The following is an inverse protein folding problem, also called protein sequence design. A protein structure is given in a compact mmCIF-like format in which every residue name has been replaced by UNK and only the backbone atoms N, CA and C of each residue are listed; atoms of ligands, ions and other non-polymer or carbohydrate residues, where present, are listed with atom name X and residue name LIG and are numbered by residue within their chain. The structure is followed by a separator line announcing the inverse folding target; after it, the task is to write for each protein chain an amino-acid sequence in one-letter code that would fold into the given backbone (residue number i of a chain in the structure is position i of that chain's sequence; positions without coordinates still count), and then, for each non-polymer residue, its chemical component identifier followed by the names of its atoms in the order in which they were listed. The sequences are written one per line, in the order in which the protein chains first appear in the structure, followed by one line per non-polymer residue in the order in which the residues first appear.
data_IF_913611015936
#
_entry.id   IF_913611015936
#
_cell.length_a   1.000
_cell.length_b   1.000
_cell.length_c   1.000
_cell.angle_alpha   90.00
_cell.angle_beta   90.00
_cell.angle_gamma   90.00
#
_symmetry.space_group_name_H-M   'P 1'
#
loop_
_entity.id
_entity.type
_entity.pdbx_description
1 polymer ?
#
# COMPACT_ATOMS: atom_id res chain seq x y z
N UNK A 1 -3.30 -3.25 36.26
CA UNK A 1 -2.09 -4.05 35.81
C UNK A 1 -1.81 -3.89 34.81
N UNK A 2 -0.17 -4.18 34.41
CA UNK A 2 0.40 -3.76 33.17
C UNK A 2 0.36 -4.47 32.65
N UNK A 3 0.11 -4.42 31.23
CA UNK A 3 0.02 -4.85 29.98
C UNK A 3 0.77 -5.99 29.31
N UNK A 4 0.38 -7.09 29.71
CA UNK A 4 1.67 -8.34 28.86
C UNK A 4 1.32 -8.37 27.35
N UNK A 5 2.36 -8.43 26.95
CA UNK A 5 2.83 -8.32 25.52
C UNK A 5 3.22 -10.40 25.24
N UNK A 6 2.14 -10.79 24.53
CA UNK A 6 2.61 -12.58 24.58
C UNK A 6 2.33 -12.73 22.46
N UNK A 7 3.56 -13.29 22.60
CA UNK A 7 3.45 -13.96 20.76
C UNK A 7 3.76 -15.36 21.01
N UNK A 8 3.73 -15.88 20.09
CA UNK A 8 3.75 -17.74 19.28
C UNK A 8 4.77 -17.73 18.59
N UNK A 9 6.28 -18.10 18.81
CA UNK A 9 7.77 -18.11 18.11
C UNK A 9 7.53 -19.49 17.74
N UNK A 10 7.49 -19.77 16.05
CA UNK A 10 8.14 -20.97 15.40
C UNK A 10 9.44 -21.54 15.66
N UNK A 11 9.43 -22.56 16.34
CA UNK A 11 10.74 -23.08 16.56
C UNK A 11 11.39 -24.47 15.45
N UNK A 12 10.74 -24.90 14.98
CA UNK A 12 10.89 -25.83 13.78
C UNK A 12 9.55 -27.33 13.48
N UNK A 13 9.78 -27.98 13.07
CA UNK A 13 9.30 -29.08 12.58
C UNK A 13 9.54 -30.12 13.44
N UNK A 14 7.88 -30.64 14.07
CA UNK A 14 7.99 -32.14 14.72
C UNK A 14 8.35 -33.16 13.50
N UNK A 15 8.79 -34.55 14.31
CA UNK A 15 8.90 -35.27 13.53
C UNK A 15 7.79 -35.79 12.11
N UNK A 16 6.43 -35.59 12.68
CA UNK A 16 5.43 -35.39 11.62
C UNK A 16 5.36 -34.19 10.31
N UNK A 17 6.02 -33.41 10.35
CA UNK A 17 6.03 -32.43 9.78
C UNK A 17 5.19 -30.99 10.36
N UNK A 18 4.96 -31.47 11.17
CA UNK A 18 4.07 -30.39 12.34
C UNK A 18 4.60 -29.19 12.82
N UNK A 19 4.29 -27.95 12.53
CA UNK A 19 5.19 -26.79 13.16
C UNK A 19 4.95 -26.82 14.46
N UNK A 20 6.36 -26.54 15.44
CA UNK A 20 6.17 -26.60 16.81
C UNK A 20 6.32 -24.93 17.55
N UNK A 21 5.41 -24.31 18.06
CA UNK A 21 5.67 -22.86 19.09
C UNK A 21 6.03 -22.98 20.10
N UNK A 22 7.28 -22.28 20.53
CA UNK A 22 7.04 -21.58 21.79
C UNK A 22 6.38 -20.08 22.11
N UNK A 23 5.91 -20.10 23.49
CA UNK A 23 5.09 -18.76 23.77
C UNK A 23 6.54 -17.05 24.04
N UNK A 24 6.46 -16.08 23.33
CA UNK A 24 7.58 -15.34 23.95
C UNK A 24 6.39 -14.29 24.75
N UNK A 25 6.76 -13.62 25.96
CA UNK A 25 6.19 -12.90 26.85
C UNK A 25 6.99 -11.66 27.10
N UNK A 26 6.31 -9.98 27.22
CA UNK A 26 7.22 -9.15 27.72
C UNK A 26 6.30 -8.49 27.66
N UNK A 27 6.68 -7.29 29.64
CA UNK A 27 6.05 -6.29 29.55
C UNK A 27 5.99 -4.66 28.83
N UNK A 28 7.27 -5.02 27.70
CA UNK A 28 7.43 -3.83 26.86
C UNK A 28 7.37 -4.84 25.34
N UNK A 29 7.62 -3.77 24.62
CA UNK A 29 8.04 -4.65 23.15
C UNK A 29 9.15 -5.16 23.05
N UNK A 30 10.36 -4.07 23.53
CA UNK A 30 11.63 -4.47 24.06
C UNK A 30 11.76 -6.26 24.54
N UNK A 31 11.04 -6.32 25.55
CA UNK A 31 10.97 -7.17 26.78
C UNK A 31 10.51 -8.88 25.76
N UNK A 32 9.68 -7.99 24.83
CA UNK A 32 8.95 -9.16 23.92
C UNK A 32 9.81 -10.20 23.04
N UNK A 33 10.55 -8.96 22.35
CA UNK A 33 11.60 -8.91 21.52
C UNK A 33 13.14 -10.10 21.92
N UNK A 34 13.46 -9.68 23.55
CA UNK A 34 14.01 -10.35 24.25
C UNK A 34 14.18 -11.65 24.27
N UNK A 35 12.62 -12.06 24.51
CA UNK A 35 12.24 -13.32 24.80
C UNK A 35 11.65 -14.37 23.66
N UNK A 36 11.47 -13.30 22.61
CA UNK A 36 11.64 -14.23 21.05
C UNK A 36 13.20 -14.47 20.78
N UNK A 37 14.34 -13.40 20.99
CA UNK A 37 15.58 -14.09 20.84
C UNK A 37 15.77 -15.13 21.40
N UNK A 38 15.62 -15.51 22.68
CA UNK A 38 16.00 -16.63 23.85
C UNK A 38 15.40 -17.75 23.37
N UNK A 39 14.20 -17.60 22.77
CA UNK A 39 13.64 -19.00 22.15
C UNK A 39 14.06 -19.33 21.01
N UNK A 40 14.35 -18.44 19.85
CA UNK A 40 15.30 -18.77 18.84
C UNK A 40 16.65 -19.25 18.97
N UNK A 41 17.01 -18.71 19.87
CA UNK A 41 18.67 -18.96 20.89
C UNK A 41 18.83 -20.99 21.22
N UNK A 42 17.66 -20.82 22.01
CA UNK A 42 17.37 -22.33 22.66
C UNK A 42 16.89 -22.96 21.75
N UNK A 43 16.37 -22.55 20.69
CA UNK A 43 15.83 -23.46 19.29
C UNK A 43 17.02 -23.83 18.30
N UNK A 44 18.04 -23.69 18.79
CA UNK A 44 19.68 -23.91 18.14
C UNK A 44 19.10 -22.90 16.74
N UNK A 45 18.13 -21.83 16.40
CA UNK A 45 17.74 -21.04 15.05
C UNK A 45 18.98 -20.11 15.17
N UNK A 46 19.45 -19.46 16.32
CA UNK A 46 20.21 -18.65 16.07
C UNK A 46 21.28 -18.67 17.23
N UNK A 47 22.06 -18.15 17.48
CA UNK A 47 23.29 -18.86 18.34
C UNK A 47 23.34 -18.59 19.84
N UNK A 48 24.02 -19.02 20.98
CA UNK A 48 23.44 -18.33 22.36
C UNK A 48 23.99 -17.31 22.14
N UNK A 49 23.08 -16.08 22.86
CA UNK A 49 22.96 -14.57 23.26
C UNK A 49 24.31 -14.55 24.63
N UNK A 50 25.50 -14.75 24.17
CA UNK A 50 26.64 -13.88 25.24
C UNK A 50 27.19 -13.43 24.23
N UNK A 51 28.09 -12.00 24.31
CA UNK A 51 28.55 -11.32 24.06
C UNK A 51 30.20 -11.50 24.29
N UNK A 52 30.70 -13.30 23.45
CA UNK A 52 32.32 -13.12 23.50
C UNK A 52 32.49 -13.18 22.61
N UNK A 53 34.04 -12.48 21.78
CA UNK A 53 34.62 -13.00 21.17
C UNK A 53 34.16 -14.42 19.80
N UNK A 54 33.89 -15.40 20.32
CA UNK A 54 33.24 -16.57 19.45
C UNK A 54 31.89 -16.03 18.64
N UNK A 55 31.21 -15.17 19.13
CA UNK A 55 30.14 -14.69 18.33
C UNK A 55 30.48 -13.85 17.39
N UNK A 56 31.65 -13.08 17.39
CA UNK A 56 32.15 -12.60 16.57
C UNK A 56 32.26 -13.06 15.26
N UNK A 57 32.52 -14.36 15.26
CA UNK A 57 32.95 -15.44 14.16
C UNK A 57 31.38 -15.95 13.59
N UNK A 58 30.42 -16.00 14.02
CA UNK A 58 29.01 -15.97 13.75
C UNK A 58 28.29 -15.02 13.49
N UNK A 59 28.41 -14.08 13.48
CA UNK A 59 27.69 -13.15 12.47
C UNK A 59 27.32 -13.06 11.11
N UNK A 60 25.45 -14.02 11.28
CA UNK A 60 25.64 -13.71 9.52
C UNK A 60 25.46 -12.75 8.48
N UNK A 61 25.66 -12.97 7.37
CA UNK A 61 25.08 -11.90 6.53
C UNK A 61 23.78 -11.52 6.11
N UNK A 62 23.94 -10.52 5.69
CA UNK A 62 22.26 -10.23 6.01
C UNK A 62 21.48 -10.87 5.19
N UNK A 63 21.58 -11.69 3.94
CA UNK A 63 20.84 -12.84 3.05
C UNK A 63 19.96 -13.73 4.32
N UNK A 64 20.85 -14.36 5.06
CA UNK A 64 20.86 -15.32 5.90
C UNK A 64 20.09 -15.17 7.15
N UNK A 65 20.28 -13.73 7.90
CA UNK A 65 19.90 -13.35 8.60
C UNK A 65 18.45 -13.03 8.49
N UNK A 66 17.99 -12.53 7.02
CA UNK A 66 16.78 -12.21 6.68
C UNK A 66 16.03 -13.53 6.34
N UNK A 67 16.72 -14.50 5.91
CA UNK A 67 15.84 -15.84 5.88
C UNK A 67 15.42 -16.86 6.75
N UNK A 68 16.47 -16.78 8.20
CA UNK A 68 16.43 -17.32 8.98
C UNK A 68 16.02 -17.13 10.04
N UNK A 69 16.07 -15.68 9.75
CA UNK A 69 15.39 -14.92 11.00
C UNK A 69 14.45 -14.31 11.30
N UNK A 70 14.22 -12.65 9.88
CA UNK A 70 13.20 -12.12 9.29
C UNK A 70 11.79 -12.11 8.95
N UNK A 71 12.00 -13.44 7.54
CA UNK A 71 10.99 -13.95 7.20
C UNK A 71 10.00 -14.84 8.28
N UNK A 72 10.72 -15.57 8.99
CA UNK A 72 9.56 -16.71 9.48
C UNK A 72 9.29 -15.76 10.82
N UNK A 73 9.77 -14.59 11.43
CA UNK A 73 9.27 -14.01 12.51
C UNK A 73 8.41 -12.57 12.28
N UNK A 74 8.67 -11.88 10.64
CA UNK A 74 8.16 -10.41 10.55
C UNK A 74 7.26 -10.61 9.75
N UNK A 75 7.89 -12.00 8.57
CA UNK A 75 7.32 -11.28 7.21
C UNK A 75 5.83 -12.00 7.29
N UNK A 76 5.79 -13.21 7.51
CA UNK A 76 4.93 -14.46 7.43
C UNK A 76 3.52 -13.89 8.11
N UNK A 77 3.82 -12.59 9.20
CA UNK A 77 2.51 -12.74 9.83
C UNK A 77 1.55 -10.93 9.64
N UNK A 78 2.69 -11.10 8.34
CA UNK A 78 1.74 -9.55 8.04
C UNK A 78 0.68 -10.01 6.71
N UNK A 79 -0.27 -8.88 6.38
CA UNK A 79 -1.13 -9.04 5.87
C UNK A 79 -1.16 -9.48 4.35
N UNK A 80 -1.01 -10.22 3.74
CA UNK A 80 -0.72 -11.09 1.86
C UNK A 80 0.16 -9.68 1.06
N UNK A 81 -0.87 -8.76 1.12
CA UNK A 81 -0.25 -7.66 0.28
C UNK A 81 1.15 -7.01 0.83
N UNK A 82 1.76 -6.78 1.83
CA UNK A 82 2.21 -6.25 2.77
C UNK A 82 3.81 -7.13 2.59
N UNK A 83 3.61 -8.40 3.24
CA UNK A 83 4.20 -9.41 3.29
C UNK A 83 4.68 -9.34 1.87
N UNK A 84 4.11 -10.02 0.73
CA UNK A 84 4.61 -9.46 -1.03
C UNK A 84 5.08 -8.37 -1.61
N UNK A 85 5.25 -7.34 -0.93
CA UNK A 85 5.98 -6.00 -0.82
C UNK A 85 6.90 -5.94 -0.31
N UNK A 86 7.09 -6.88 0.78
CA UNK A 86 8.36 -6.33 1.42
C UNK A 86 9.39 -7.62 0.84
N UNK A 87 8.51 -9.16 0.50
CA UNK A 87 9.66 -9.92 -0.07
C UNK A 87 10.06 -9.15 -1.33
N UNK A 88 9.46 -8.52 -2.45
CA UNK A 88 9.92 -7.92 -3.27
C UNK A 88 11.04 -6.84 -3.48
N UNK A 89 10.47 -6.31 -2.06
CA UNK A 89 11.60 -5.19 -2.24
C UNK A 89 12.86 -5.83 -1.44
N UNK A 90 13.07 -6.67 -0.67
CA UNK A 90 13.92 -7.78 -0.27
C UNK A 90 14.98 -8.48 -1.43
N UNK A 91 14.06 -8.76 -2.05
CA UNK A 91 14.63 -9.49 -3.35
C UNK A 91 15.18 -8.66 -4.50
N UNK A 92 14.48 -7.78 -4.77
CA UNK A 92 14.97 -7.04 -5.71
C UNK A 92 16.09 -5.88 -5.24
N UNK A 93 16.10 -5.60 -3.86
CA UNK A 93 16.98 -4.39 -4.24
C UNK A 93 18.02 -4.60 -2.32
N UNK A 94 17.36 -5.29 -1.45
CA UNK A 94 18.04 -5.23 -0.10
C UNK A 94 19.07 -6.75 -0.23
N UNK A 95 18.78 -7.54 -1.23
CA UNK A 95 19.63 -8.91 -1.38
C UNK A 95 20.94 -8.64 -2.09
N UNK A 96 20.16 -7.96 -3.77
CA UNK A 96 21.30 -7.52 -4.29
C UNK A 96 22.62 -6.82 -4.04
N UNK A 97 22.39 -5.87 -2.94
CA UNK A 97 23.61 -5.12 -2.93
C UNK A 97 24.40 -5.74 -1.60
N UNK A 98 23.43 -6.06 -0.77
CA UNK A 98 23.97 -6.24 0.78
C UNK A 98 23.95 -7.77 1.61
N UNK A 99 22.99 -8.59 0.44
CA UNK A 99 23.01 -9.44 0.90
C UNK A 99 24.00 -10.69 1.55
N UNK A 100 25.30 -10.39 1.07
CA UNK A 100 26.42 -11.15 1.08
C UNK A 100 27.40 -10.39 2.14
N UNK A 101 26.73 -9.44 2.68
CA UNK A 101 27.67 -8.58 3.26
C UNK A 101 27.45 -9.09 4.67
N UNK A 102 28.07 -9.43 5.66
CA UNK A 102 28.19 -9.89 7.19
C UNK A 102 27.52 -8.88 7.71
N UNK A 103 26.47 -8.76 8.85
CA UNK A 103 25.49 -7.85 9.36
C UNK A 103 26.27 -6.64 9.89
N UNK A 104 27.76 -7.07 10.86
CA UNK A 104 28.64 -6.12 11.67
C UNK A 104 29.80 -5.46 10.27
N UNK A 105 29.69 -6.21 9.65
CA UNK A 105 30.22 -4.99 8.16
C UNK A 105 29.74 -4.02 7.93
N UNK A 106 28.52 -4.04 7.71
CA UNK A 106 27.81 -2.79 7.02
C UNK A 106 27.93 -2.11 8.18
N UNK A 107 28.16 -0.79 7.37
CA UNK A 107 28.73 0.52 8.37
C UNK A 107 27.34 1.64 7.61
N UNK A 108 27.94 3.03 7.77
CA UNK A 108 26.66 4.37 7.34
C UNK A 108 27.31 4.01 5.82
N UNK A 109 28.30 4.04 5.48
CA UNK A 109 29.14 4.33 3.87
C UNK A 109 28.74 3.49 3.34
N UNK A 110 28.41 2.36 3.64
CA UNK A 110 27.85 1.06 2.86
C UNK A 110 26.32 1.24 2.84
N UNK A 111 25.86 2.02 3.64
CA UNK A 111 24.16 2.65 3.70
C UNK A 111 23.94 3.45 2.57
N UNK A 112 24.97 4.59 2.70
CA UNK A 112 25.01 5.62 1.39
C UNK A 112 25.19 5.30 0.25
N UNK A 113 26.47 3.91 -0.03
CA UNK A 113 26.21 3.26 -1.32
C UNK A 113 25.32 2.84 -1.67
N UNK A 114 24.85 2.39 -0.87
CA UNK A 114 23.42 1.38 -1.36
C UNK A 114 22.08 2.19 -1.96
N UNK A 115 21.92 3.63 -0.68
CA UNK A 115 21.06 4.44 -1.36
C UNK A 115 21.44 4.93 -2.68
N UNK A 116 22.96 5.17 -3.13
CA UNK A 116 23.14 5.71 -4.59
C UNK A 116 23.12 4.74 -5.36
N UNK A 117 23.34 3.74 -5.18
CA UNK A 117 22.97 2.37 -6.30
C UNK A 117 21.97 1.89 -6.38
N UNK A 118 20.83 2.37 -5.51
CA UNK A 118 19.18 2.44 -5.86
C UNK A 118 18.95 3.48 -6.55
N UNK A 119 19.42 4.80 -6.48
CA UNK A 119 19.15 5.96 -7.09
C UNK A 119 19.74 6.15 -8.79
N UNK A 120 20.92 5.21 -8.92
CA UNK A 120 21.25 4.84 -10.30
C UNK A 120 21.47 3.84 -10.98
N UNK A 121 20.40 2.82 -10.39
CA UNK A 121 20.68 1.29 -10.77
C UNK A 121 20.06 1.50 -12.11
N UNK A 122 20.94 0.77 -13.16
CA UNK A 122 19.55 0.22 -14.32
C UNK A 122 19.92 -1.26 -14.09
N UNK A 123 20.72 -2.22 -13.42
CA UNK A 123 21.43 -2.93 -13.05
C UNK A 123 20.25 -4.09 -12.38
N UNK A 124 20.38 -5.33 -13.09
CA UNK A 124 19.63 -6.55 -12.61
C UNK A 124 17.93 -6.41 -13.32
N UNK A 125 17.95 -6.09 -14.63
CA UNK A 125 16.40 -6.19 -15.54
C UNK A 125 15.60 -4.96 -15.02
N UNK A 126 16.14 -4.08 -14.41
CA UNK A 126 15.66 -2.77 -13.94
C UNK A 126 15.91 -1.50 -14.98
N UNK A 127 14.99 -1.38 -16.05
CA UNK A 127 14.78 0.01 -16.87
C UNK A 127 14.76 1.06 -16.13
N UNK A 128 15.09 1.24 -14.88
CA UNK A 128 14.60 2.66 -14.07
C UNK A 128 14.85 3.05 -12.99
N UNK A 129 16.09 3.76 -12.68
CA UNK A 129 16.33 4.14 -11.50
C UNK A 129 15.34 4.49 -10.35
N UNK A 130 15.06 4.05 -9.10
CA UNK A 130 14.44 4.38 -7.99
C UNK A 130 14.01 5.64 -7.99
N UNK A 131 12.53 6.28 -7.28
CA UNK A 131 12.46 7.72 -6.96
C UNK A 131 13.10 7.47 -5.68
N UNK A 132 12.99 8.86 -5.04
CA UNK A 132 13.55 9.27 -3.25
C UNK A 132 12.59 8.36 -2.11
N UNK A 133 10.70 8.55 -2.57
CA UNK A 133 10.12 8.08 -1.96
C UNK A 133 10.37 6.34 -1.98
N UNK A 134 10.84 5.52 -2.93
CA UNK A 134 10.88 4.19 -2.99
C UNK A 134 12.16 3.68 -2.45
N UNK A 135 13.12 4.83 -1.95
CA UNK A 135 14.35 4.89 -1.42
C UNK A 135 14.05 4.74 -0.11
N UNK A 136 13.64 5.08 0.46
CA UNK A 136 13.29 6.02 1.66
C UNK A 136 12.40 4.23 2.22
N UNK A 137 11.34 3.75 1.27
CA UNK A 137 10.55 3.09 1.98
C UNK A 137 11.54 1.47 2.06
N UNK A 138 12.26 1.50 1.28
CA UNK A 138 13.22 0.11 1.01
C UNK A 138 14.61 0.63 2.19
N UNK A 139 14.86 1.56 2.09
CA UNK A 139 15.64 2.21 3.40
C UNK A 139 15.49 1.82 5.06
N UNK A 140 13.84 2.21 5.21
CA UNK A 140 13.31 2.31 6.28
C UNK A 140 12.65 0.64 6.60
N UNK A 141 12.84 -0.37 5.80
CA UNK A 141 12.64 -1.55 5.64
C UNK A 141 14.10 -2.43 6.10
N UNK A 142 14.77 -2.40 5.29
CA UNK A 142 16.42 -2.41 5.84
C UNK A 142 17.02 -1.81 7.03
N UNK A 143 16.25 -0.74 7.40
CA UNK A 143 16.53 0.04 8.80
C UNK A 143 15.87 -0.74 10.37
N UNK A 144 14.27 -1.95 9.94
CA UNK A 144 14.01 -2.33 10.76
C UNK A 144 15.10 -3.71 10.79
N UNK A 145 15.50 -3.88 9.76
CA UNK A 145 15.90 -5.35 9.70
C UNK A 145 17.18 -5.23 10.32
N UNK A 146 17.99 -4.34 10.61
CA UNK A 146 19.41 -4.66 11.20
C UNK A 146 19.12 -3.70 13.08
N UNK A 147 18.01 -3.20 13.02
CA UNK A 147 17.43 -2.93 14.67
C UNK A 147 16.93 -4.30 15.33
N UNK A 148 15.92 -5.38 14.28
CA UNK A 148 16.09 -6.53 14.85
C UNK A 148 17.49 -7.23 15.31
N UNK A 149 18.40 -7.25 14.53
CA UNK A 149 19.72 -7.63 14.75
C UNK A 149 20.62 -7.12 15.74
N UNK A 150 20.14 -5.60 15.84
CA UNK A 150 20.93 -5.26 17.25
C UNK A 150 20.41 -5.44 18.52
N UNK A 151 18.80 -5.83 18.65
CA UNK A 151 17.92 -5.87 19.60
C UNK A 151 18.25 -7.68 19.98
N UNK A 152 18.84 -8.30 19.09
CA UNK A 152 19.23 -9.82 19.68
C UNK A 152 20.64 -9.54 19.03
N UNK A 153 21.55 -8.56 19.38
CA UNK A 153 22.85 -8.27 20.40
C UNK A 153 23.89 -9.18 19.10
N UNK A 154 23.25 -9.18 17.45
CA UNK A 154 24.21 -9.36 16.91
C UNK A 154 25.54 -8.60 16.19
N UNK A 155 25.04 -7.38 16.44
CA UNK A 155 25.61 -5.91 16.05
C UNK A 155 25.23 -4.94 17.46
N UNK A 156 26.64 -4.65 18.03
CA UNK A 156 26.44 -3.11 18.38
C UNK A 156 25.47 -2.16 17.95
N UNK A 157 25.63 -1.26 17.03
CA UNK A 157 24.98 -0.56 16.43
C UNK A 157 24.31 -0.41 15.00
N UNK A 158 23.06 0.08 15.12
CA UNK A 158 22.41 -0.14 13.28
C UNK A 158 23.37 1.08 12.49
N UNK A 159 23.55 0.56 11.03
CA UNK A 159 24.41 1.62 10.16
C UNK A 159 23.64 2.41 9.96
N UNK A 160 22.58 2.92 10.58
CA UNK A 160 21.30 3.76 10.00
C UNK A 160 21.07 4.72 10.75
N UNK A 161 22.43 6.29 10.75
CA UNK A 161 22.24 7.39 11.35
C UNK A 161 21.86 7.97 10.20
N UNK A 162 20.86 9.26 10.75
CA UNK A 162 19.93 9.42 10.16
C UNK A 162 20.49 11.11 9.15
N UNK A 163 21.30 11.59 10.85
CA UNK A 163 22.29 12.91 9.92
C UNK A 163 23.57 12.78 9.03
N UNK A 164 23.89 11.78 8.65
CA UNK A 164 24.87 11.18 7.88
C UNK A 164 24.48 10.47 6.27
N UNK A 165 23.08 10.26 6.30
CA UNK A 165 22.78 9.86 4.69
C UNK A 165 21.36 10.63 4.51
N UNK A 166 22.08 10.54 2.92
CA UNK A 166 21.19 11.30 2.18
C UNK A 166 20.60 10.57 0.64
N UNK A 167 19.51 11.06 0.41
CA UNK A 167 18.86 9.92 -0.89
C UNK A 167 18.78 11.26 -1.59
N UNK A 168 19.38 11.02 -2.98
CA UNK A 168 19.78 11.93 -3.99
C UNK A 168 19.57 10.86 -4.72
N UNK A 169 17.84 11.62 -5.61
CA UNK A 169 16.88 10.48 -6.40
C UNK A 169 15.82 11.56 -6.65
N UNK A 170 15.59 11.28 -7.85
CA UNK A 170 14.01 12.26 -8.56
C UNK A 170 13.05 11.76 -7.24
N UNK A 171 12.13 12.61 -6.99
CA UNK A 171 10.97 13.00 -6.33
C UNK A 171 10.26 11.91 -7.02
N UNK A 172 9.28 11.46 -6.38
CA UNK A 172 8.17 10.55 -6.69
C UNK A 172 6.68 11.86 -7.19
N UNK A 173 6.86 11.17 -8.44
CA UNK A 173 5.61 11.90 -9.22
C UNK A 173 4.13 11.90 -8.12
N UNK A 174 3.52 13.16 -7.80
CA UNK A 174 2.58 13.41 -6.70
C UNK A 174 1.45 12.84 -7.97
N UNK A 175 0.28 12.27 -7.32
CA UNK A 175 -1.39 12.14 -7.90
C UNK A 175 -1.63 13.51 -7.81
N UNK A 176 -2.37 14.01 -9.31
CA UNK A 176 -2.89 15.33 -9.33
C UNK A 176 -4.27 15.27 -9.95
N UNK A 177 -5.24 16.20 -9.91
CA UNK A 177 -6.52 16.48 -10.20
C UNK A 177 -6.29 16.27 -11.81
N UNK A 178 -7.29 16.00 -12.40
CA UNK A 178 -7.41 16.17 -13.83
C UNK A 178 -8.55 17.42 -13.85
N UNK A 179 -8.15 18.06 -15.04
CA UNK A 179 -8.94 19.51 -15.59
C UNK A 179 -10.09 18.88 -15.71
N UNK A 180 -11.21 19.96 -15.33
CA UNK A 180 -12.58 20.29 -15.09
C UNK A 180 -13.23 19.52 -16.91
N UNK A 181 -12.65 20.25 -17.68
CA UNK A 181 -12.87 20.13 -19.28
C UNK A 181 -12.80 18.25 -19.46
N UNK A 182 -11.33 17.92 -19.10
CA UNK A 182 -10.78 16.92 -19.13
C UNK A 182 -12.24 15.81 -18.62
N UNK A 183 -12.37 15.07 -17.24
CA UNK A 183 -13.45 15.18 -16.43
C UNK A 183 -15.17 15.01 -16.93
N UNK A 184 -15.15 16.06 -17.59
CA UNK A 184 -16.57 16.37 -18.41
C UNK A 184 -16.84 15.68 -19.64
N UNK A 185 -15.57 15.67 -20.51
CA UNK A 185 -15.53 15.46 -21.46
C UNK A 185 -15.71 13.58 -21.33
N UNK A 186 -14.57 13.01 -20.84
CA UNK A 186 -14.88 11.66 -20.15
C UNK A 186 -16.52 11.15 -19.72
N UNK A 187 -16.82 12.14 -18.80
CA UNK A 187 -18.31 11.47 -18.25
C UNK A 187 -19.20 11.71 -19.18
N UNK A 188 -19.18 12.54 -20.68
CA UNK A 188 -20.27 12.12 -21.80
C UNK A 188 -19.54 11.28 -22.74
N UNK A 189 -18.39 10.57 -22.45
CA UNK A 189 -17.95 9.44 -23.93
C UNK A 189 -18.08 8.34 -22.63
N UNK A 190 -18.04 7.94 -21.40
CA UNK A 190 -18.47 6.64 -20.70
C UNK A 190 -19.33 6.28 -21.26
N UNK A 191 -20.49 6.51 -21.27
CA UNK A 191 -21.83 5.71 -21.92
C UNK A 191 -21.69 5.56 -23.28
N UNK A 192 -21.11 5.86 -24.07
CA UNK A 192 -20.96 5.52 -25.30
C UNK A 192 -19.49 4.46 -25.62
N UNK A 193 -18.91 4.20 -24.50
CA UNK A 193 -17.96 2.94 -24.66
C UNK A 193 -18.89 1.67 -24.82
N UNK A 194 -18.49 0.52 -25.60
CA UNK A 194 -19.29 -0.28 -26.09
C UNK A 194 -19.04 -1.26 -25.10
N UNK A 195 -17.89 -1.62 -24.56
CA UNK A 195 -17.60 -2.76 -23.27
C UNK A 195 -17.98 -2.34 -22.06
N UNK A 196 -19.13 -3.31 -21.96
CA UNK A 196 -19.35 -3.55 -20.16
C UNK A 196 -18.67 -3.38 -19.50
N UNK A 197 -17.84 -4.01 -19.15
CA UNK A 197 -16.50 -3.65 -18.10
C UNK A 197 -16.04 -2.68 -17.75
N UNK A 198 -15.44 -2.10 -18.86
CA UNK A 198 -14.84 -0.64 -19.16
C UNK A 198 -15.91 0.74 -18.63
N UNK A 199 -17.06 0.37 -18.93
CA UNK A 199 -18.16 1.70 -19.02
C UNK A 199 -18.55 1.69 -17.38
N UNK A 200 -18.58 0.43 -16.71
CA UNK A 200 -18.90 0.29 -15.52
C UNK A 200 -17.81 0.78 -14.49
N UNK A 201 -16.48 0.22 -15.12
CA UNK A 201 -15.70 0.68 -14.75
C UNK A 201 -15.22 1.97 -14.05
N UNK A 202 -15.17 2.68 -15.33
CA UNK A 202 -15.28 3.86 -15.27
C UNK A 202 -16.30 4.94 -14.79
N UNK A 203 -17.53 4.13 -14.53
CA UNK A 203 -18.43 5.45 -13.87
C UNK A 203 -18.23 4.94 -12.33
N UNK A 204 -17.71 4.10 -11.51
CA UNK A 204 -17.39 4.09 -10.34
C UNK A 204 -15.77 5.06 -10.21
N UNK A 205 -15.12 4.98 -11.22
CA UNK A 205 -13.86 5.64 -11.27
C UNK A 205 -14.12 7.10 -10.73
N UNK A 206 -15.14 7.68 -12.10
CA UNK A 206 -14.95 8.88 -12.36
C UNK A 206 -16.39 9.64 -11.01
N UNK A 207 -17.31 8.58 -10.67
CA UNK A 207 -18.56 9.33 -10.29
C UNK A 207 -18.18 9.26 -8.64
N UNK A 208 -17.13 8.18 -7.62
CA UNK A 208 -17.50 7.97 -6.69
C UNK A 208 -16.25 8.38 -6.16
N UNK A 209 -15.16 8.22 -6.76
CA UNK A 209 -14.05 8.30 -6.41
C UNK A 209 -13.34 7.26 -5.27
N UNK A 210 -14.19 6.16 -5.50
CA UNK A 210 -13.73 4.56 -4.89
C UNK A 210 -11.74 4.58 -5.27
N UNK A 211 -11.13 3.68 -4.30
CA UNK A 211 -10.28 3.29 -4.65
C UNK A 211 -10.33 2.03 -5.87
N UNK A 212 -9.17 1.75 -6.71
CA UNK A 212 -9.32 0.66 -7.97
C UNK A 212 -9.90 -0.46 -7.65
N UNK A 213 -9.22 -1.21 -5.73
CA UNK A 213 -9.34 -1.99 -5.04
C UNK A 213 -10.72 -2.71 -4.94
N UNK A 214 -11.13 -1.35 -4.29
CA UNK A 214 -12.85 -1.40 -3.98
C UNK A 214 -13.45 -1.05 -5.04
N UNK A 215 -13.58 -0.96 -6.38
CA UNK A 215 -14.34 -0.79 -7.67
C UNK A 215 -14.31 -2.66 -7.54
N UNK A 216 -13.25 -3.13 -7.85
CA UNK A 216 -13.24 -4.56 -8.12
C UNK A 216 -14.01 -5.23 -7.38
N UNK A 217 -14.16 -5.08 -5.80
CA UNK A 217 -14.59 -5.56 -4.90
C UNK A 217 -16.23 -5.20 -4.67
N UNK A 218 -16.79 -4.25 -5.13
CA UNK A 218 -18.17 -3.82 -5.05
C UNK A 218 -18.74 -4.85 -5.56
N UNK A 219 -20.09 -5.48 -4.96
CA UNK A 219 -21.10 -6.28 -5.07
C UNK A 219 -22.35 -5.34 -5.33
N UNK A 220 -23.27 -6.69 -6.43
CA UNK A 220 -24.25 -6.49 -6.89
C UNK A 220 -25.78 -5.89 -5.03
N UNK A 221 -25.58 -7.04 -4.51
CA UNK A 221 -25.68 -6.87 -3.70
C UNK A 221 -26.14 -5.73 -2.25
N UNK A 222 -24.64 -5.05 -2.63
CA UNK A 222 -24.45 -3.65 -1.49
C UNK A 222 -24.67 -2.28 -2.94
N UNK A 223 -24.86 -2.25 -3.94
CA UNK A 223 -26.12 -1.37 -4.63
C UNK A 223 -27.15 -1.31 -4.57
N UNK A 224 -28.00 -0.02 -4.11
CA UNK A 224 -29.14 0.28 -3.92
C UNK A 224 -29.32 1.53 -5.26
N UNK A 225 -29.66 1.05 -6.50
CA UNK A 225 -30.21 2.32 -7.41
C UNK A 225 -31.13 2.89 -6.98
N UNK A 226 -32.36 2.09 -6.44
CA UNK A 226 -33.72 2.87 -6.47
C UNK A 226 -33.48 3.90 -5.11
N UNK A 227 -32.33 3.73 -4.23
CA UNK A 227 -31.87 5.06 -3.19
C UNK A 227 -30.79 5.70 -3.44
N UNK A 228 -30.37 5.26 -4.60
CA UNK A 228 -29.32 6.29 -4.81
C UNK A 228 -27.95 6.02 -4.42
N UNK A 229 -27.75 4.75 -3.65
CA UNK A 229 -26.69 4.43 -2.56
C UNK A 229 -25.89 3.48 -2.93
N UNK A 230 -24.54 3.12 -2.58
CA UNK A 230 -24.16 1.57 -2.64
C UNK A 230 -23.30 1.27 -1.58
N UNK A 231 -22.76 0.67 -0.62
CA UNK A 231 -21.93 0.44 0.18
C UNK A 231 -20.21 -0.56 0.01
N UNK A 232 -19.60 0.02 0.14
CA UNK A 232 -18.38 -0.82 -0.14
C UNK A 232 -17.69 -1.23 0.98
N UNK A 233 -17.83 -2.71 1.18
CA UNK A 233 -17.45 -3.55 2.38
C UNK A 233 -16.21 -4.37 1.91
N UNK A 234 -15.75 -4.56 0.49
CA UNK A 234 -14.53 -5.26 0.30
C UNK A 234 -13.86 -4.52 -0.57
N UNK A 235 -12.34 -5.08 -0.57
CA UNK A 235 -11.18 -4.49 -1.82
C UNK A 235 -10.70 -6.21 -2.67
N UNK A 236 -10.15 -5.99 -3.46
CA UNK A 236 -9.66 -7.10 -4.50
C UNK A 236 -8.40 -6.20 -4.59
N UNK A 237 -7.49 -7.36 -3.95
CA UNK A 237 -6.06 -7.01 -4.25
C UNK A 237 -5.58 -8.47 -5.12
N UNK A 238 -4.06 -8.27 -5.40
CA UNK A 238 -3.50 -9.25 -6.27
C UNK A 238 -1.94 -9.27 -5.75
N UNK A 239 -1.54 -10.31 -4.58
CA UNK A 239 -0.19 -10.08 -3.99
C UNK A 239 0.56 -10.76 -4.59
N UNK A 240 0.38 -11.53 -5.56
CA UNK A 240 1.22 -12.46 -6.60
C UNK A 240 0.79 -12.04 -7.82
N UNK A 241 0.05 -11.33 -8.47
CA UNK A 241 -0.66 -10.99 -9.64
C UNK A 241 -1.49 -12.01 -10.55
N UNK A 242 -1.50 -12.73 -10.19
CA UNK A 242 -2.35 -14.57 -9.95
C UNK A 242 -3.65 -14.22 -9.51
N UNK A 243 -3.52 -14.38 -7.82
CA UNK A 243 -5.32 -15.15 -7.66
C UNK A 243 -5.70 -13.63 -6.68
N UNK A 244 -7.12 -13.30 -7.45
CA UNK A 244 -7.26 -12.47 -6.32
C UNK A 244 -7.58 -12.64 -4.84
N UNK A 245 -7.03 -12.04 -4.01
CA UNK A 245 -7.52 -11.41 -2.40
C UNK A 245 -8.35 -10.76 -2.09
N UNK A 246 -9.69 -11.39 -1.52
CA UNK A 246 -10.59 -10.72 -1.24
C UNK A 246 -10.41 -9.84 0.16
N UNK A 247 -10.48 -9.24 0.65
CA UNK A 247 -9.89 -8.84 2.26
C UNK A 247 -10.94 -7.41 2.36
N UNK A 248 -11.19 -7.18 3.92
CA UNK A 248 -11.68 -6.03 4.48
C UNK A 248 -10.90 -4.85 3.84
N UNK A 249 -11.70 -3.50 3.47
CA UNK A 249 -10.93 -2.43 3.01
C UNK A 249 -9.86 -2.32 4.43
N UNK A 250 -8.92 -1.61 3.75
CA UNK A 250 -7.88 -1.23 4.95
C UNK A 250 -7.80 -0.38 5.84
N UNK A 251 -8.94 -0.10 6.41
CA UNK A 251 -9.50 0.30 7.57
C UNK A 251 -10.53 0.08 8.25
N UNK A 252 -11.35 0.34 9.19
CA UNK A 252 -12.91 0.08 10.05
C UNK A 252 -13.45 1.33 9.20
N UNK A 253 -12.84 2.70 9.43
CA UNK A 253 -13.24 3.76 8.55
C UNK A 253 -13.75 3.27 6.52
N UNK A 254 -12.93 2.16 6.34
CA UNK A 254 -13.28 2.39 4.79
C UNK A 254 -14.74 1.39 4.42
N UNK A 255 -15.27 0.97 5.50
CA UNK A 255 -16.78 0.30 5.05
C UNK A 255 -17.28 1.67 5.07
N UNK A 256 -17.92 1.88 3.98
CA UNK A 256 -18.88 3.55 3.88
C UNK A 256 -20.04 3.17 2.58
N UNK A 257 -20.81 4.32 3.04
CA UNK A 257 -21.57 4.40 1.76
C UNK A 257 -20.75 5.46 0.75
N UNK A 258 -21.34 5.05 -0.69
CA UNK A 258 -21.03 5.82 -1.71
C UNK A 258 -22.30 6.50 -2.13
N UNK A 259 -22.30 7.61 -2.95
CA UNK A 259 -23.49 8.66 -3.36
C UNK A 259 -23.31 7.95 -5.09
N UNK A 260 -24.28 7.74 -5.52
CA UNK A 260 -24.74 7.37 -7.49
C UNK A 260 -26.06 8.20 -7.28
N UNK A 261 -24.88 9.26 -8.33
CA UNK A 261 -25.32 10.21 -9.20
C UNK A 261 -26.23 9.75 -10.06
N UNK A 262 -27.42 10.34 -10.33
CA UNK A 262 -28.63 9.70 -11.40
C UNK A 262 -28.15 9.39 -13.09
N UNK A 263 -26.46 9.99 -13.37
CA UNK A 263 -25.61 9.84 -14.65
C UNK A 263 -25.50 8.08 -14.49
N UNK A 264 -25.14 8.29 -13.16
CA UNK A 264 -24.24 6.76 -12.88
C UNK A 264 -25.23 5.61 -12.79
N UNK A 265 -26.25 6.32 -12.05
CA UNK A 265 -27.78 4.80 -12.17
C UNK A 265 -27.96 4.44 -13.45
N UNK A 266 -28.40 5.74 -14.32
CA UNK A 266 -28.08 5.17 -15.95
C UNK A 266 -27.26 4.16 -16.41
N UNK A 267 -26.19 4.66 -16.52
CA UNK A 267 -24.88 3.86 -16.83
C UNK A 267 -25.69 2.29 -16.01
N UNK A 268 -25.53 2.28 -14.93
CA UNK A 268 -25.40 0.74 -14.04
C UNK A 268 -27.19 0.32 -14.07
N UNK A 269 -27.92 0.75 -14.43
CA UNK A 269 -29.39 -0.08 -14.71
C UNK A 269 -29.30 -0.80 -15.86
N UNK A 270 -29.10 -1.11 -16.98
CA UNK A 270 -28.89 -2.15 -18.21
C UNK A 270 -28.62 -2.83 -17.34
N UNK A 271 -27.22 -3.33 -16.37
CA UNK A 271 -26.28 -4.18 -16.04
C UNK A 271 -26.69 -4.72 -14.51
N UNK A 272 -27.89 -4.68 -14.03
CA UNK A 272 -28.41 -4.69 -12.86
C UNK A 272 -28.54 -6.46 -12.70
N UNK A 273 -27.78 -6.95 -11.40
CA UNK A 273 -27.66 -8.51 -11.26
C UNK A 273 -28.67 -8.49 -9.25
N UNK A 274 -29.37 -9.19 -9.16
CA UNK A 274 -29.67 -9.74 -7.68
C UNK A 274 -28.28 -10.02 -6.72
N UNK A 275 -26.84 -10.61 -7.17
CA UNK A 275 -25.70 -10.77 -6.34
C UNK A 275 -24.97 -10.87 -7.60
N UNK A 276 -23.73 -10.68 -7.09
CA UNK A 276 -22.23 -11.14 -7.45
C UNK A 276 -21.41 -9.88 -7.62
N UNK A 277 -20.08 -9.66 -8.12
CA UNK A 277 -19.30 -8.90 -8.41
C UNK A 277 -19.71 -7.97 -9.97
N UNK A 278 -20.08 -6.72 -9.16
CA UNK A 278 -20.54 -5.65 -10.66
C UNK A 278 -19.24 -5.56 -11.09
N UNK A 279 -18.33 -5.73 -11.16
CA UNK A 279 -17.29 -6.18 -12.19
C UNK A 279 -16.12 -7.66 -12.03
N UNK A 280 -17.36 -8.62 -12.55
CA UNK A 280 -16.70 -9.75 -12.82
C UNK A 280 -17.61 -11.09 -12.52
N UNK A 281 -18.75 -10.54 -12.06
CA UNK A 281 -19.89 -11.59 -11.92
C UNK A 281 -19.55 -12.61 -11.05
N UNK A 282 -20.09 -13.85 -11.04
CA UNK A 282 -19.80 -14.79 -9.49
C UNK A 282 -18.39 -14.37 -8.63
N UNK A 283 -17.59 -14.48 -9.73
CA UNK A 283 -16.05 -14.30 -9.40
C UNK A 283 -15.97 -12.99 -9.61
N UNK A 284 -14.67 -12.31 -8.63
CA UNK A 284 -13.88 -11.17 -9.15
C UNK A 284 -12.99 -11.25 -10.41
N UNK A 285 -12.54 -10.19 -10.87
CA UNK A 285 -11.94 -10.42 -11.61
C UNK A 285 -10.47 -10.80 -11.95
N UNK A 286 -9.85 -11.61 -12.49
CA UNK A 286 -8.47 -11.97 -12.38
C UNK A 286 -7.37 -10.93 -12.64
N UNK A 287 -6.55 -10.63 -12.11
CA UNK A 287 -5.02 -9.84 -12.26
C UNK A 287 -5.55 -8.87 -14.02
N UNK A 288 -5.31 -10.31 -14.58
CA UNK A 288 -5.03 -9.83 -16.02
C UNK A 288 -6.04 -9.40 -16.88
N UNK A 289 -6.95 -9.82 -16.23
CA UNK A 289 -8.47 -8.99 -16.62
C UNK A 289 -8.60 -7.92 -16.45
N UNK A 290 -8.22 -7.32 -14.73
CA UNK A 290 -8.12 -6.20 -14.45
C UNK A 290 -7.25 -5.31 -15.06
N UNK A 291 -6.12 -5.55 -15.41
CA UNK A 291 -5.43 -4.52 -15.99
C UNK A 291 -5.62 -4.75 -17.54
N UNK A 292 -6.05 -5.52 -18.49
CA UNK A 292 -6.26 -5.13 -19.63
C UNK A 292 -7.91 -4.02 -19.39
N UNK A 293 -8.66 -4.21 -18.94
CA UNK A 293 -10.23 -3.44 -18.63
C UNK A 293 -9.69 -2.14 -18.65
N UNK A 294 -8.60 -2.18 -17.39
CA UNK A 294 -7.97 -0.34 -16.81
C UNK A 294 -7.53 0.06 -18.11
N UNK A 295 -6.77 -0.82 -18.75
CA UNK A 295 -5.52 0.01 -19.84
C UNK A 295 -6.66 0.24 -21.05
N UNK A 296 -7.63 -0.52 -21.73
CA UNK A 296 -8.15 -0.09 -22.55
C UNK A 296 -9.33 0.46 -22.27
N UNK A 297 -10.21 0.91 -21.34
CA UNK A 297 -10.65 1.89 -21.31
C UNK A 297 -10.33 3.31 -21.25
N UNK A 298 -9.01 3.34 -20.52
CA UNK A 298 -7.79 4.39 -20.57
C UNK A 298 -7.57 4.98 -22.03
N UNK A 299 -7.79 3.93 -23.01
CA UNK A 299 -7.18 4.33 -24.38
C UNK A 299 -7.81 4.66 -25.09
N UNK A 300 -9.43 3.90 -24.78
CA UNK A 300 -10.90 4.28 -25.72
C UNK A 300 -11.25 5.93 -24.90
N UNK A 301 -10.96 6.17 -23.90
CA UNK A 301 -11.10 7.37 -23.52
C UNK A 301 -10.24 8.47 -23.55
N UNK A 302 -8.79 8.30 -24.83
CA UNK A 302 -8.23 9.08 -24.79
C UNK A 302 -7.29 9.61 -23.56
N UNK A 303 -7.12 8.65 -22.55
CA UNK A 303 -7.00 9.13 -21.02
C UNK A 303 -5.32 8.89 -20.86
N UNK A 304 -4.32 10.11 -21.24
CA UNK A 304 -3.15 9.94 -21.21
C UNK A 304 -2.45 10.49 -19.83
N UNK A 305 -1.52 10.13 -19.59
CA UNK A 305 -0.83 10.90 -18.58
C UNK A 305 -1.10 10.73 -16.98
N UNK A 306 -2.50 10.01 -16.79
CA UNK A 306 -3.44 10.11 -15.53
C UNK A 306 -3.56 8.23 -15.34
N UNK A 307 -3.70 8.33 -13.85
CA UNK A 307 -3.94 6.60 -13.44
C UNK A 307 -5.13 6.85 -12.56
N UNK A 308 -5.35 5.66 -12.46
CA UNK A 308 -7.03 5.76 -11.47
C UNK A 308 -7.11 6.28 -10.22
N UNK A 309 -5.43 6.38 -9.33
CA UNK A 309 -5.58 7.05 -8.30
C UNK A 309 -6.12 8.86 -8.41
N UNK A 310 -5.85 8.96 -9.88
CA UNK A 310 -5.61 10.76 -9.67
C UNK A 310 -7.47 11.12 -9.95
N UNK A 311 -8.38 9.94 -10.63
CA UNK A 311 -9.79 10.24 -10.19
C UNK A 311 -9.79 9.86 -9.27
N UNK A 312 -9.67 9.49 -7.98
CA UNK A 312 -9.86 9.94 -6.94
C UNK A 312 -9.32 11.34 -5.98
N UNK A 313 -8.31 11.18 -6.51
CA UNK A 313 -7.84 12.94 -6.31
C UNK A 313 -8.82 13.98 -6.94
N UNK A 314 -8.95 13.91 -7.75
CA UNK A 314 -9.93 14.63 -8.86
C UNK A 314 -11.51 14.62 -7.98
N UNK A 315 -12.17 13.50 -7.50
CA UNK A 315 -13.49 13.91 -7.20
C UNK A 315 -13.14 13.94 -5.46
N UNK A 316 -12.22 14.61 -4.84
CA UNK A 316 -11.85 14.77 -3.64
C UNK A 316 -11.78 16.43 -3.71
N UNK A 317 -10.74 16.80 -4.64
CA UNK A 317 -10.94 18.21 -5.58
C UNK A 317 -11.75 18.77 -5.61
N UNK A 318 -12.88 18.25 -6.26
CA UNK A 318 -13.88 18.99 -6.78
C UNK A 318 -15.08 19.14 -5.41
N UNK A 319 -15.16 18.22 -4.28
CA UNK A 319 -15.63 18.35 -3.18
C UNK A 319 -15.49 19.38 -2.46
N UNK A 320 -14.03 19.37 -2.70
CA UNK A 320 -13.45 21.03 -1.13
C UNK A 320 -13.80 21.82 -2.49
N UNK A 321 -13.73 22.14 -3.66
CA UNK A 321 -14.33 23.07 -4.65
C UNK A 321 -15.68 23.52 -4.26
N UNK A 322 -16.86 22.54 -4.39
CA UNK A 322 -17.98 22.78 -4.09
C UNK A 322 -18.17 23.60 -2.50
N UNK A 323 -17.20 23.53 -1.55
CA UNK A 323 -16.98 24.33 -0.51
C UNK A 323 -17.51 23.11 0.93
N UNK A 324 -17.82 21.47 -0.04
CA UNK A 324 -17.93 20.49 1.16
C UNK A 324 -16.63 20.57 2.70
N UNK A 325 -17.22 20.25 3.63
CA UNK A 325 -16.92 19.96 4.56
C UNK A 325 -15.08 19.07 4.52
N UNK A 326 -14.22 19.24 5.04
CA UNK A 326 -13.05 18.75 5.14
C UNK A 326 -13.58 17.14 5.46
N UNK A 327 -14.08 17.13 6.87
CA UNK A 327 -14.57 16.17 7.73
C UNK A 327 -15.48 15.18 6.88
N UNK A 328 -16.82 15.57 6.22
CA UNK A 328 -17.52 15.05 5.45
C UNK A 328 -16.70 14.31 3.88
N UNK A 329 -16.10 15.29 3.81
CA UNK A 329 -14.90 14.31 2.23
C UNK A 329 -13.64 13.49 3.02
N UNK A 330 -13.66 13.15 4.11
CA UNK A 330 -12.60 12.28 4.57
C UNK A 330 -13.71 11.04 5.01
N UNK A 331 -14.66 11.39 5.50
CA UNK A 331 -16.06 9.74 5.64
C UNK A 331 -16.01 9.47 4.33
N UNK A 332 -16.73 10.66 3.31
CA UNK A 332 -16.57 9.71 1.84
C UNK A 332 -15.69 9.33 1.13
N UNK A 333 -14.54 9.63 1.20
CA UNK A 333 -13.41 8.49 0.40
C UNK A 333 -12.74 7.18 2.04
N UNK A 334 -13.29 7.61 2.76
CA UNK A 334 -12.86 5.99 3.76
C UNK A 334 -11.57 6.67 4.28
N UNK A 335 -11.21 8.00 4.48
CA UNK A 335 -9.84 7.97 4.71
C UNK A 335 -10.42 8.21 6.63
N UNK A 336 -9.16 7.77 7.66
CA UNK A 336 -8.95 7.73 8.86
C UNK A 336 -9.00 8.80 9.78
N UNK A 337 -8.41 9.35 8.52
CA UNK A 337 -8.27 11.23 9.33
C UNK A 337 -8.24 12.35 8.39
N UNK A 338 -8.80 13.75 8.90
CA UNK A 338 -8.80 14.99 7.91
C UNK A 338 -7.07 15.40 6.94
N UNK A 339 -6.26 14.50 8.14
CA UNK A 339 -4.74 15.03 7.21
C UNK A 339 -4.54 14.38 6.16
N UNK A 340 -4.99 13.86 5.40
CA UNK A 340 -5.30 13.27 4.32
C UNK A 340 -5.62 13.74 3.26
N UNK A 341 -6.98 14.39 3.52
CA UNK A 341 -7.58 15.56 2.84
C UNK A 341 -6.95 17.02 2.90
N UNK A 342 -6.20 17.38 3.94
CA UNK A 342 -5.60 18.48 3.71
C UNK A 342 -4.68 18.28 3.18
N UNK A 343 -3.87 17.41 3.19
CA UNK A 343 -2.05 17.32 2.53
C UNK A 343 -2.53 17.20 0.85
N UNK A 344 -3.16 15.89 1.17
CA UNK A 344 -3.37 15.79 -0.49
C UNK A 344 -3.74 16.43 -1.62
N UNK A 345 -4.84 17.01 -0.98
CA UNK A 345 -5.92 18.01 -1.92
C UNK A 345 -6.08 19.82 -1.67
N UNK A 346 -4.85 20.08 -0.55
CA UNK A 346 -4.46 21.34 -0.08
C UNK A 346 -4.57 22.21 -1.36
N UNK A 347 -4.29 21.44 -2.66
CA UNK A 347 -3.66 22.22 -3.76
C UNK A 347 -5.32 22.40 -4.28
N UNK A 348 -5.95 23.54 -4.36
CA UNK A 348 -7.28 23.97 -4.56
C UNK A 348 -6.26 24.67 -6.53
N UNK A 349 -7.08 24.38 -6.99
CA UNK A 349 -7.12 24.47 -8.68
C UNK A 349 -7.27 26.05 -8.78
N UNK A 350 -6.28 26.77 -9.47
CA UNK A 350 -6.77 28.26 -9.79
C UNK A 350 -8.36 28.33 -10.57
N UNK A 351 -8.63 27.72 -11.02
CA UNK A 351 -10.15 27.78 -11.22
C UNK A 351 -10.75 27.42 -10.37
N UNK A 352 -11.17 26.67 -8.85
CA UNK A 352 -11.83 26.41 -7.88
C UNK A 352 -11.31 28.25 -7.24
N UNK A 353 -10.72 28.90 -7.19
CA UNK A 353 -10.07 30.02 -6.44
C UNK A 353 -10.80 31.02 -7.44
N UNK A 354 -10.93 31.11 -8.38
CA UNK A 354 -11.94 32.04 -9.37
C UNK A 354 -13.75 31.89 -8.51
N UNK A 355 -13.50 30.47 -8.80
CA UNK A 355 -15.39 29.72 -8.48
C UNK A 355 -15.50 30.58 -6.94
N UNK A 356 -14.54 30.60 -5.96
CA UNK A 356 -15.12 31.32 -5.18
C UNK A 356 -15.23 32.43 -4.61
N UNK A 357 -14.11 33.39 -5.36
CA UNK A 357 -14.71 34.62 -5.47
C UNK A 357 -15.52 35.05 -6.63
N UNK A 358 -15.85 34.33 -7.44
CA UNK A 358 -17.20 34.85 -7.75
C UNK A 358 -18.36 34.59 -7.31
N UNK A 359 -18.56 33.39 -6.24
CA UNK A 359 -19.31 33.44 -5.17
C UNK A 359 -19.47 34.46 -4.07
N UNK A 360 -18.13 34.81 -4.17
CA UNK A 360 -17.99 35.76 -2.48
C UNK A 360 -18.74 37.09 -3.48
N UNK A 361 -18.52 37.62 -4.77
CA UNK A 361 -18.85 38.91 -5.39
C UNK A 361 -20.33 38.68 -5.93
N UNK A 362 -20.77 37.78 -6.18
CA UNK A 362 -21.86 37.34 -6.30
C UNK A 362 -23.23 37.56 -4.52
N UNK A 363 -22.59 37.48 -3.85
CA UNK A 363 -23.10 37.35 -2.16
C UNK A 363 -23.02 38.67 -1.98
N UNK A 364 -21.78 39.96 -2.19
CA UNK A 364 -22.00 41.45 -2.17
C UNK A 364 -22.36 42.49 -3.40
N UNK A 365 -22.94 41.71 -4.05
CA UNK A 365 -23.96 42.29 -4.92
C UNK A 365 -25.32 42.10 -4.84
#
# INVERSE_FOLDING_TARGET
MAKQYKESVMIGLDKNGKTIYKWATGYTKRDLHISIARILAEAGLIGDAQPTEQLRKRVPNVKDFIRKVYYPVFIERLAPTTAENYRQMIHLNIVPFLGDKRMDEVNVATIQQFYDWMASASQYGRQKNLNEKTIERVGGLTSRIFKVAKDMGLIEETPFKSTLLSIRAEKAGHHRPLPDCEVERIKREIPLLENRDEKIYMAFLVYTGMRPEEIRGIRWEDIHLDQSYGVVKCAITYPTNSKPHIGKPKTEHSERIILLTSTMREVLKPYEQKEGFVCGGEQPWCYSRAMRTYRSAFKHLGIVGFCAYDFRTTFATQLKESGMATSAIADLMGHADTRMVETVYARTRKEGVMKHLDALEARNA
#
